data_IF_093788831599
#
_entry.id   IF_093788831599
#
_cell.length_a   1.000
_cell.length_b   1.000
_cell.length_c   1.000
_cell.angle_alpha   90.00
_cell.angle_beta   90.00
_cell.angle_gamma   90.00
#
_symmetry.space_group_name_H-M   'P 1'
#
loop_
_entity.id
_entity.type
_entity.pdbx_description
1 polymer ?
#
# COMPACT_ATOMS: atom_id res chain seq x y z
N UNK A 1 10.09 4.76 4.57
CA UNK A 1 9.76 2.83 3.94
C UNK A 1 8.08 3.58 2.98
N UNK A 2 8.87 2.28 1.93
CA UNK A 2 7.65 1.94 0.94
C UNK A 2 7.10 0.85 0.81
N UNK A 3 6.10 0.59 0.53
CA UNK A 3 5.29 -0.51 0.64
C UNK A 3 4.41 -0.02 -0.67
N UNK A 4 4.41 -1.44 -1.72
CA UNK A 4 3.88 -1.73 -2.84
C UNK A 4 2.78 -2.84 -3.10
N UNK A 5 1.54 -2.02 -3.56
CA UNK A 5 0.34 -3.27 -3.16
C UNK A 5 -0.41 -3.40 -4.87
N UNK A 6 0.06 -4.41 -4.95
CA UNK A 6 -0.86 -5.15 -6.28
C UNK A 6 -2.49 -5.43 -6.14
N UNK A 7 -3.55 -4.68 -6.75
CA UNK A 7 -5.44 -4.68 -6.22
C UNK A 7 -5.53 -5.00 -7.69
N UNK A 8 -7.19 -5.42 -7.50
CA UNK A 8 -8.05 -4.96 -8.44
C UNK A 8 -8.53 -3.70 -8.12
N UNK A 9 -8.40 -3.46 -9.44
CA UNK A 9 -8.88 -1.93 -9.75
C UNK A 9 -10.57 -1.79 -9.44
N UNK A 10 -10.59 -1.19 -8.41
CA UNK A 10 -12.00 -0.83 -8.14
C UNK A 10 -12.44 0.49 -7.36
N UNK A 11 -13.66 0.60 -7.82
CA UNK A 11 -14.42 2.26 -6.80
C UNK A 11 -14.02 1.72 -5.53
N UNK A 12 -13.59 2.54 -4.56
CA UNK A 12 -13.32 2.73 -3.23
C UNK A 12 -12.01 2.48 -2.84
N UNK A 13 -11.40 1.55 -3.47
CA UNK A 13 -9.96 0.92 -2.78
C UNK A 13 -9.01 1.95 -2.08
N UNK A 14 -8.53 2.87 -3.16
CA UNK A 14 -7.89 4.21 -2.45
C UNK A 14 -8.73 4.62 -0.84
N UNK A 15 -9.81 5.01 -0.95
CA UNK A 15 -10.71 4.92 0.56
C UNK A 15 -10.53 4.03 1.75
N UNK A 16 -10.29 2.58 1.32
CA UNK A 16 -10.73 1.71 2.13
C UNK A 16 -9.49 1.33 1.92
N UNK A 17 -8.15 1.84 1.77
CA UNK A 17 -6.59 1.76 2.06
C UNK A 17 -6.45 2.59 3.01
N UNK A 18 -6.50 3.75 2.68
CA UNK A 18 -6.67 4.92 3.77
C UNK A 18 -7.14 4.64 5.05
N UNK A 19 -8.44 4.13 5.52
CA UNK A 19 -9.03 4.18 6.13
C UNK A 19 -8.32 3.26 7.09
N UNK A 20 -7.48 1.79 6.47
CA UNK A 20 -6.81 0.92 7.25
C UNK A 20 -5.41 1.68 7.93
N UNK A 21 -4.96 2.83 7.02
CA UNK A 21 -3.88 3.33 7.17
C UNK A 21 -4.01 4.60 8.60
N UNK A 22 -5.26 5.40 8.58
CA UNK A 22 -5.74 5.73 9.60
C UNK A 22 -5.85 5.34 10.46
N UNK A 23 -6.90 4.27 11.15
CA UNK A 23 -7.34 3.12 11.71
C UNK A 23 -5.64 2.84 12.42
N UNK A 24 -4.95 2.81 12.29
CA UNK A 24 -3.51 2.31 12.51
C UNK A 24 -2.34 3.20 12.85
N UNK A 25 -2.99 4.53 12.82
CA UNK A 25 -1.94 5.81 13.04
C UNK A 25 -0.58 5.70 12.55
N UNK A 26 -0.76 5.37 11.08
CA UNK A 26 0.34 5.25 10.19
C UNK A 26 0.28 6.33 9.29
N UNK A 27 1.07 7.03 9.52
CA UNK A 27 1.26 8.44 8.51
C UNK A 27 1.65 8.02 6.72
N UNK A 28 0.87 8.74 5.87
CA UNK A 28 1.41 8.44 4.80
C UNK A 28 1.51 9.84 4.35
N UNK A 29 3.29 9.21 3.46
CA UNK A 29 3.96 10.28 3.20
C UNK A 29 3.77 10.87 1.44
N UNK A 30 3.54 9.41 1.26
CA UNK A 30 3.63 9.79 -0.49
C UNK A 30 2.20 8.76 -1.08
N UNK A 31 1.21 8.80 -1.82
CA UNK A 31 1.34 7.83 -2.43
C UNK A 31 0.98 8.19 -4.19
N UNK A 32 1.31 6.76 -4.71
CA UNK A 32 1.11 7.18 -6.18
C UNK A 32 0.45 5.82 -6.51
N UNK A 33 -0.72 5.86 -7.48
CA UNK A 33 -1.37 5.34 -8.13
C UNK A 33 -1.43 4.70 -9.41
N UNK A 34 -1.16 3.27 -9.85
CA UNK A 34 -1.52 3.44 -11.31
C UNK A 34 -2.11 2.22 -11.72
N UNK A 35 -3.10 2.58 -12.83
CA UNK A 35 -4.60 1.59 -13.25
C UNK A 35 -3.88 0.88 -14.47
N UNK A 36 -3.81 0.00 -14.37
CA UNK A 36 -3.47 -1.14 -15.41
C UNK A 36 -4.42 -1.78 -16.68
N UNK A 37 -4.18 -2.01 -17.95
CA UNK A 37 -5.50 -2.64 -18.67
C UNK A 37 -6.56 -3.57 -18.69
N UNK A 38 -5.79 -4.45 -17.51
CA UNK A 38 -6.47 -5.65 -17.18
C UNK A 38 -7.25 -5.50 -15.58
N UNK A 39 -7.54 -4.32 -15.37
CA UNK A 39 -8.33 -3.95 -14.12
C UNK A 39 -7.48 -3.63 -12.92
N UNK A 40 -6.73 -4.06 -13.02
CA UNK A 40 -5.42 -4.25 -12.03
C UNK A 40 -5.01 -2.54 -11.55
N UNK A 41 -4.05 -2.79 -10.61
CA UNK A 41 -4.05 -1.53 -10.16
C UNK A 41 -2.47 -1.91 -9.21
N UNK A 42 -1.85 -0.71 -9.46
CA UNK A 42 -0.38 -0.72 -8.54
C UNK A 42 -0.76 0.78 -7.44
N UNK A 43 -0.40 0.37 -6.35
CA UNK A 43 -0.24 1.34 -4.92
C UNK A 43 1.36 1.34 -4.84
N UNK A 44 1.89 2.79 -4.98
CA UNK A 44 3.15 2.91 -4.36
C UNK A 44 2.95 3.88 -3.05
N UNK A 45 3.10 3.55 -1.68
CA UNK A 45 3.17 3.98 -0.83
C UNK A 45 4.22 4.52 0.30
N UNK A 46 4.61 5.84 0.24
CA UNK A 46 5.15 5.73 1.66
C UNK A 46 4.78 6.29 2.50
N UNK A 47 5.57 5.80 3.46
CA UNK A 47 4.64 5.44 4.98
C UNK A 47 5.67 5.01 6.15
N UNK A 48 5.33 5.97 7.45
CA UNK A 48 6.01 5.67 8.61
C UNK A 48 5.41 4.43 9.91
N UNK A 49 6.30 3.96 9.76
CA UNK A 49 5.95 2.65 10.51
C UNK A 49 6.71 2.58 11.80
N UNK A 50 6.18 2.45 13.20
CA UNK A 50 7.13 2.43 14.31
C UNK A 50 7.54 1.22 14.67
N UNK A 51 7.82 0.21 14.24
CA UNK A 51 8.43 -1.06 14.34
C UNK A 51 7.66 -2.01 13.48
N UNK A 52 8.59 -3.35 13.35
CA UNK A 52 8.45 -4.54 12.09
C UNK A 52 6.49 -4.69 12.83
N UNK A 53 6.23 -5.16 13.46
CA UNK A 53 4.87 -5.51 14.12
C UNK A 53 3.69 -4.59 13.71
N UNK A 54 4.32 -2.90 13.66
CA UNK A 54 2.89 -2.36 13.31
C UNK A 54 2.94 -2.36 11.64
N UNK A 55 4.42 -2.65 10.79
CA UNK A 55 4.07 -2.90 9.61
C UNK A 55 3.17 -4.48 9.19
N UNK A 56 3.34 -5.28 10.12
CA UNK A 56 2.90 -6.50 9.64
C UNK A 56 1.39 -6.75 9.74
N UNK A 57 1.31 -5.60 11.09
CA UNK A 57 -0.70 -5.41 11.06
C UNK A 57 -0.95 -4.84 10.07
N UNK A 58 -0.73 -4.15 9.74
CA UNK A 58 -1.20 -3.10 8.71
C UNK A 58 -0.94 -3.40 7.44
N UNK A 59 -0.34 -4.47 7.08
CA UNK A 59 -0.25 -5.48 5.71
C UNK A 59 -0.88 -6.79 6.16
N UNK A 60 -1.32 -7.46 7.29
CA UNK A 60 -2.37 -8.46 7.23
C UNK A 60 -4.03 -7.47 7.35
N UNK A 61 -4.07 -6.39 7.59
CA UNK A 61 -5.43 -5.77 7.29
C UNK A 61 -5.55 -5.22 6.26
N UNK A 62 -4.93 -5.16 5.18
CA UNK A 62 -4.69 -4.52 3.70
C UNK A 62 -5.22 -6.15 3.09
N UNK A 63 -4.47 -6.70 3.48
CA UNK A 63 -4.45 -8.19 2.34
C UNK A 63 -5.84 -8.71 2.92
N UNK A 64 -6.30 -8.50 3.98
CA UNK A 64 -7.94 -8.93 4.63
C UNK A 64 -9.17 -8.14 3.31
N UNK A 65 -8.94 -7.33 2.80
CA UNK A 65 -9.54 -6.77 1.94
C UNK A 65 -10.50 -7.27 0.75
N UNK A 66 -9.57 -8.47 0.53
CA UNK A 66 -10.28 -9.40 -0.34
C UNK A 66 -9.80 -8.98 -1.68
N UNK A 67 -9.20 -7.89 -2.22
CA UNK A 67 -9.06 -7.71 -3.74
C UNK A 67 -7.61 -7.35 -3.67
N UNK A 68 -6.81 -7.86 -2.92
CA UNK A 68 -5.39 -7.40 -2.83
C UNK A 68 -4.69 -9.27 -3.55
N UNK A 69 -3.62 -8.54 -4.63
CA UNK A 69 -3.44 -9.41 -4.84
C UNK A 69 -2.03 -10.01 -5.03
N UNK A 70 -1.17 -8.79 -4.37
CA UNK A 70 0.30 -8.90 -3.30
C UNK A 70 0.29 -7.49 -2.89
N UNK A 71 1.01 -7.83 -1.60
CA UNK A 71 1.50 -6.74 -1.07
C UNK A 71 3.08 -6.87 -0.38
N UNK A 72 4.29 -6.30 -0.76
CA UNK A 72 5.58 -5.83 -0.25
C UNK A 72 5.74 -4.90 -0.59
N UNK A 73 7.33 -4.91 0.78
CA UNK A 73 8.00 -3.71 1.01
C UNK A 73 9.02 -3.67 -0.05
N UNK A 74 9.12 -2.38 -0.70
CA UNK A 74 10.11 -2.23 -1.51
C UNK A 74 11.48 -1.78 -0.84
N UNK A 75 12.80 -2.50 -0.65
CA UNK A 75 13.68 -2.17 0.33
C UNK A 75 14.95 -1.43 -0.19
N UNK A 76 15.75 -0.87 0.17
CA UNK A 76 16.68 -0.29 -0.74
C UNK A 76 16.27 0.69 -1.89
N UNK A 77 17.86 1.09 -2.21
CA UNK A 77 17.67 2.13 -3.46
C UNK A 77 17.05 1.83 -4.38
N UNK A 78 17.26 0.43 -4.82
CA UNK A 78 17.10 0.42 -6.14
C UNK A 78 15.11 -0.33 -6.43
N UNK A 79 14.81 -0.52 -5.02
CA UNK A 79 13.48 -1.53 -4.96
C UNK A 79 12.21 -0.36 -4.97
N UNK A 80 13.07 1.22 -4.38
CA UNK A 80 11.89 2.05 -4.16
C UNK A 80 11.22 2.70 -5.41
N UNK A 81 9.93 2.93 -4.97
CA UNK A 81 9.19 3.42 -6.34
C UNK A 81 9.47 4.53 -6.73
N UNK A 82 9.78 4.98 -7.58
CA UNK A 82 9.81 6.75 -8.10
C UNK A 82 8.93 7.15 -8.44
N UNK A 83 8.89 7.78 -6.82
CA UNK A 83 7.52 9.18 -6.70
C UNK A 83 7.55 9.79 -6.98
N UNK A 84 7.87 10.30 -8.25
CA UNK A 84 8.32 11.90 -9.17
C UNK A 84 7.18 11.94 -9.59
#
# INVERSE_FOLDING_TARGET
MYLIIETLDRTGLLADVGNIFGENKTNITAVKTQSHRDKTATLELAIEVRDTQHLATIMSKVHSLGDILDIHRATGGRDEPKLK
#
